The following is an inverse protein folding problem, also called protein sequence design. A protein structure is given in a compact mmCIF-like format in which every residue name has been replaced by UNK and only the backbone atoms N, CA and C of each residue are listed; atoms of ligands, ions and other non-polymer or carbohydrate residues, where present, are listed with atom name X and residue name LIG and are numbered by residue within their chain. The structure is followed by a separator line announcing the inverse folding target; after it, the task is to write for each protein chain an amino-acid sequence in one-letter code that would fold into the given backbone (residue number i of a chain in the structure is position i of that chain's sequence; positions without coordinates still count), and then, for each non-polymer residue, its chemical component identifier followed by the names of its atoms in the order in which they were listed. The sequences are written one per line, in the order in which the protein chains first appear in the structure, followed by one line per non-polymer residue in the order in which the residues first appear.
data_IF_146723818624
#
_entry.id   IF_146723818624
#
_cell.length_a   1.000
_cell.length_b   1.000
_cell.length_c   1.000
_cell.angle_alpha   90.00
_cell.angle_beta   90.00
_cell.angle_gamma   90.00
#
_symmetry.space_group_name_H-M   'P 1'
#
loop_
_entity.id
_entity.type
_entity.pdbx_description
1 polymer ?
#
# COMPACT_ATOMS: atom_id res chain seq x y z
N UNK A 1 11.14 5.75 2.22
CA UNK A 1 12.14 4.22 2.46
C UNK A 1 13.37 4.27 1.52
N UNK A 2 14.58 4.58 2.24
CA UNK A 2 15.88 4.30 1.40
C UNK A 2 16.30 3.28 0.50
N UNK A 3 15.59 1.83 1.17
CA UNK A 3 15.90 1.02 0.04
C UNK A 3 15.28 0.60 -1.15
N UNK A 4 14.17 1.15 -0.95
CA UNK A 4 13.07 1.00 -2.39
C UNK A 4 12.77 2.34 -3.13
N UNK A 5 13.02 3.42 -2.28
CA UNK A 5 12.91 4.96 -3.04
C UNK A 5 11.65 5.04 -3.03
N UNK A 6 11.00 4.53 -2.58
CA UNK A 6 9.27 4.72 -2.23
C UNK A 6 9.41 5.54 -1.46
N UNK A 7 8.67 7.48 -1.71
CA UNK A 7 8.24 8.06 -0.66
C UNK A 7 6.40 7.73 -0.71
N UNK A 8 6.39 7.32 0.66
CA UNK A 8 5.27 6.89 1.48
C UNK A 8 4.29 8.74 2.32
N UNK A 9 3.47 8.64 2.52
CA UNK A 9 2.35 9.31 3.11
C UNK A 9 2.74 8.35 4.64
N UNK A 10 2.84 9.32 5.52
CA UNK A 10 2.67 8.37 7.41
C UNK A 10 0.80 8.99 7.70
N UNK A 11 -0.22 8.75 7.27
CA UNK A 11 -1.48 8.65 7.42
C UNK A 11 -2.29 7.64 8.39
N UNK A 12 -2.91 8.83 9.59
CA UNK A 12 -3.36 8.07 10.63
C UNK A 12 -4.99 7.83 10.27
N UNK A 13 -4.82 8.58 9.68
CA UNK A 13 -6.79 8.77 9.73
C UNK A 13 -7.16 7.82 8.34
N UNK A 14 -5.86 6.83 7.62
CA UNK A 14 -6.80 5.63 7.29
C UNK A 14 -6.42 4.34 7.64
N UNK A 15 -7.54 3.63 7.42
CA UNK A 15 -7.35 2.22 8.21
C UNK A 15 -6.57 1.26 7.75
N UNK A 16 -5.77 1.70 6.58
CA UNK A 16 -5.06 0.84 5.88
C UNK A 16 -3.58 0.85 5.15
N UNK A 17 -2.99 0.02 5.23
CA UNK A 17 -1.85 0.76 4.04
C UNK A 17 -1.79 0.49 2.69
N UNK A 18 -1.55 1.48 1.51
CA UNK A 18 -2.30 1.06 0.36
C UNK A 18 -0.53 1.37 -0.38
N UNK A 19 -0.59 0.75 -1.55
CA UNK A 19 0.29 0.94 -2.43
C UNK A 19 0.24 0.71 -3.68
N UNK A 20 0.02 2.22 -4.86
CA UNK A 20 -0.34 1.99 -6.34
C UNK A 20 -0.24 1.02 -7.02
N UNK A 21 -1.18 0.43 -7.34
CA UNK A 21 -0.71 -0.70 -8.05
C UNK A 21 0.20 -0.46 -9.57
N UNK A 22 0.64 1.04 -10.03
CA UNK A 22 1.12 1.56 -10.99
C UNK A 22 2.81 1.16 -10.30
N UNK A 23 2.83 1.27 -9.25
CA UNK A 23 4.38 0.66 -8.80
C UNK A 23 4.61 -0.67 -8.45
N UNK A 24 3.86 -1.75 -9.27
CA UNK A 24 4.00 -3.17 -8.84
C UNK A 24 3.71 -3.65 -10.30
N UNK A 25 4.50 -5.22 -9.98
CA UNK A 25 4.35 -5.87 -11.48
C UNK A 25 3.27 -6.72 -10.85
N UNK A 26 2.32 -6.29 -9.83
CA UNK A 26 1.12 -7.55 -9.67
C UNK A 26 -0.08 -7.71 -10.84
N UNK A 27 -0.38 -9.06 -11.24
CA UNK A 27 -1.64 -8.79 -11.90
C UNK A 27 -2.43 -7.46 -12.09
N UNK A 28 -3.51 -7.53 -12.96
CA UNK A 28 -4.52 -6.04 -12.67
C UNK A 28 -6.02 -6.89 -12.55
N UNK A 29 -5.54 -8.01 -11.91
CA UNK A 29 -6.91 -9.11 -11.39
C UNK A 29 -7.69 -8.29 -10.11
N UNK A 30 -8.95 -7.68 -10.53
CA UNK A 30 -9.34 -7.34 -9.09
C UNK A 30 -9.85 -8.46 -8.10
N UNK A 31 -9.99 -7.90 -6.71
CA UNK A 31 -9.86 -8.80 -6.02
C UNK A 31 -11.44 -8.12 -5.29
N UNK A 32 -11.76 -8.99 -4.56
CA UNK A 32 -12.85 -9.07 -3.75
C UNK A 32 -13.23 -7.84 -3.11
N UNK A 33 -11.96 -7.73 -2.53
CA UNK A 33 -11.96 -6.51 -0.81
C UNK A 33 -12.08 -4.99 -1.64
N UNK A 34 -12.92 -4.28 -1.21
CA UNK A 34 -13.10 -2.71 -2.12
C UNK A 34 -12.79 -1.93 -0.88
N UNK A 35 -11.57 -0.86 -1.29
CA UNK A 35 -11.44 0.46 -0.30
C UNK A 35 -12.56 1.27 -0.44
N UNK A 36 -12.87 2.27 0.44
CA UNK A 36 -13.34 3.52 -0.08
C UNK A 36 -12.69 4.82 0.57
N UNK A 37 -12.22 5.65 -0.14
CA UNK A 37 -11.88 7.00 -0.22
C UNK A 37 -12.60 7.72 1.24
N UNK A 38 -12.00 8.66 1.87
CA UNK A 38 -12.61 9.48 2.84
C UNK A 38 -13.97 10.42 2.11
N UNK A 39 -13.84 10.28 0.82
CA UNK A 39 -14.95 10.84 0.01
C UNK A 39 -15.75 10.09 -0.32
N UNK A 40 -16.30 8.78 0.59
CA UNK A 40 -16.77 7.65 -0.05
C UNK A 40 -16.65 7.18 -1.66
N UNK A 41 -16.12 7.67 -2.75
CA UNK A 41 -15.51 7.04 -3.77
C UNK A 41 -14.98 5.32 -3.60
N UNK A 42 -15.01 4.85 -4.16
CA UNK A 42 -15.04 3.04 -4.18
C UNK A 42 -13.45 3.36 -4.75
N UNK A 43 -12.72 2.74 -4.34
CA UNK A 43 -11.08 1.92 -4.78
C UNK A 43 -10.92 0.61 -5.19
N UNK A 44 -10.55 0.08 -6.11
CA UNK A 44 -10.11 -1.23 -6.22
C UNK A 44 -9.08 -1.94 -5.78
N UNK A 45 -9.10 -2.88 -5.37
CA UNK A 45 -8.19 -3.37 -4.96
C UNK A 45 -6.91 -4.47 -5.69
N UNK A 46 -5.97 -5.42 -5.76
CA UNK A 46 -5.71 -6.14 -6.85
C UNK A 46 -4.80 -6.74 -6.19
N UNK A 47 -4.87 -7.31 -4.88
CA UNK A 47 -4.05 -7.98 -3.70
C UNK A 47 -2.96 -7.22 -2.14
N UNK A 48 -2.25 -7.70 -2.47
CA UNK A 48 -1.55 -7.53 -1.07
C UNK A 48 -0.23 -8.10 -1.27
N UNK A 49 0.65 -7.07 -0.58
CA UNK A 49 2.47 -6.94 -1.03
C UNK A 49 3.02 -6.65 -0.02
N UNK A 50 3.89 -7.94 0.99
CA UNK A 50 4.73 -7.34 1.67
C UNK A 50 5.92 -6.82 1.62
N UNK A 51 6.27 -5.22 1.82
CA UNK A 51 7.47 -4.60 2.04
C UNK A 51 7.77 -5.02 2.81
N UNK A 52 9.24 -4.84 2.94
CA UNK A 52 10.45 -4.62 4.05
C UNK A 52 10.71 -3.04 4.00
N UNK A 53 10.10 -2.09 5.04
CA UNK A 53 10.21 -0.95 4.90
C UNK A 53 11.69 -0.28 5.89
N UNK A 54 12.47 0.34 5.39
CA UNK A 54 13.75 0.91 6.18
C UNK A 54 13.54 2.42 6.05
N UNK A 55 13.19 2.13 7.63
CA UNK A 55 12.36 3.80 8.13
C UNK A 55 13.49 4.64 9.12
N UNK A 56 15.06 4.24 8.65
CA UNK A 56 16.32 4.65 9.38
C UNK A 56 15.95 4.32 10.50
N UNK A 57 15.28 3.36 11.11
CA UNK A 57 15.12 2.81 12.57
C UNK A 57 16.57 1.61 13.05
N UNK A 58 16.68 1.53 13.75
CA UNK A 58 17.41 0.44 14.91
C UNK A 58 17.05 -1.17 13.91
N UNK A 59 15.21 -1.11 12.89
CA UNK A 59 15.27 -2.62 12.34
C UNK A 59 14.29 -2.04 11.17
N UNK A 60 14.19 -2.90 10.63
CA UNK A 60 13.35 -3.22 9.42
C UNK A 60 12.06 -3.75 9.55
N UNK A 61 11.27 -3.05 8.82
CA UNK A 61 9.26 -3.19 9.71
C UNK A 61 8.93 -4.15 8.44
N UNK A 62 8.73 -5.38 8.73
CA UNK A 62 7.92 -6.26 7.56
C UNK A 62 6.49 -5.40 7.56
N UNK A 63 5.63 -5.06 6.27
CA UNK A 63 4.55 -4.15 6.61
C UNK A 63 3.77 -4.86 5.26
N UNK A 64 2.28 -5.20 5.39
CA UNK A 64 1.73 -5.71 4.65
C UNK A 64 0.48 -5.02 3.97
N UNK A 65 0.71 -4.41 2.77
CA UNK A 65 -0.05 -3.39 1.63
C UNK A 65 -0.78 -3.66 0.81
N UNK A 66 -1.89 -2.96 0.72
CA UNK A 66 -2.43 -3.51 -0.29
C UNK A 66 -2.69 -2.77 -1.14
N UNK A 67 -2.55 -3.53 -2.70
CA UNK A 67 -2.17 -3.19 -3.57
C UNK A 67 -4.03 -2.11 -4.39
N UNK A 68 -3.90 -1.00 -4.85
CA UNK A 68 -5.34 -0.08 -5.10
C UNK A 68 -4.61 0.78 -6.37
N UNK A 69 -5.62 0.88 -6.87
CA UNK A 69 -5.98 1.91 -8.00
C UNK A 69 -5.43 3.61 -7.31
#
# INVERSE_FOLDING_TARGET
DPSSKFKFLIDTGADVSVLPQSKTTLPTTRETLTLYAANGTVIKTFGTKLLKLDLNLRRNFTWQFIIAD
#
